data_IF_511731867352
#
_entry.id   IF_511731867352
#
_cell.length_a   1.000
_cell.length_b   1.000
_cell.length_c   1.000
_cell.angle_alpha   90.00
_cell.angle_beta   90.00
_cell.angle_gamma   90.00
#
_symmetry.space_group_name_H-M   'P 1'
#
loop_
_entity.id
_entity.type
_entity.pdbx_description
1 polymer ?
#
# COMPACT_ATOMS: atom_id res chain seq x y z
N UNK A 1 5.91 2.03 19.12
CA UNK A 1 4.33 2.10 19.23
C UNK A 1 4.43 0.90 17.95
N UNK A 2 3.40 0.33 18.18
CA UNK A 2 2.74 -1.03 17.46
C UNK A 2 2.28 0.52 15.98
N UNK A 3 2.34 0.00 14.56
CA UNK A 3 2.30 0.62 13.46
C UNK A 3 0.86 0.73 13.26
N UNK A 4 0.29 1.86 12.74
CA UNK A 4 -0.85 1.96 12.24
C UNK A 4 -1.37 1.63 10.78
N UNK A 5 -2.10 1.03 10.03
CA UNK A 5 -2.63 0.47 9.24
C UNK A 5 -4.17 1.29 8.88
N UNK A 6 -4.52 2.79 8.25
CA UNK A 6 -5.83 3.35 8.02
C UNK A 6 -6.41 2.58 6.47
N UNK A 7 -7.62 2.25 6.54
CA UNK A 7 -7.91 1.92 5.33
C UNK A 7 -8.91 0.54 5.62
N UNK A 8 -9.61 -0.03 4.53
CA UNK A 8 -10.51 -0.89 4.59
C UNK A 8 -9.61 -2.09 3.62
N UNK A 9 -10.04 -3.70 4.45
CA UNK A 9 -9.63 -5.25 3.85
C UNK A 9 -10.26 -5.63 2.46
N UNK A 10 -11.49 -4.72 2.55
CA UNK A 10 -11.28 -4.84 0.45
C UNK A 10 -10.48 -4.43 -0.24
N UNK A 11 -10.39 -3.14 0.02
CA UNK A 11 -9.02 -2.68 -0.68
C UNK A 11 -7.77 -3.40 -1.19
N UNK A 12 -7.54 -3.83 -2.56
CA UNK A 12 -6.10 -4.56 -3.00
C UNK A 12 -5.35 -3.65 -2.32
N UNK A 13 -5.16 -2.29 -2.40
CA UNK A 13 -4.28 -1.33 -2.11
C UNK A 13 -3.58 -1.75 -0.78
N UNK A 14 -4.94 -1.66 0.19
CA UNK A 14 -4.89 -1.68 1.80
C UNK A 14 -3.96 -2.92 1.71
N UNK A 15 -5.05 -3.91 1.23
CA UNK A 15 -4.20 -5.69 1.58
C UNK A 15 -2.49 -5.84 0.93
N UNK A 16 -2.11 -5.21 -0.09
CA UNK A 16 -0.87 -5.19 -0.02
C UNK A 16 0.38 -4.77 0.93
N UNK A 17 -0.30 -3.70 2.02
CA UNK A 17 0.03 -3.60 3.03
C UNK A 17 0.27 -4.47 4.18
N UNK A 18 -1.25 -4.93 4.44
CA UNK A 18 -1.09 -5.92 5.06
C UNK A 18 -0.40 -7.24 4.99
N UNK A 19 -0.66 -7.59 3.71
CA UNK A 19 0.29 -9.24 3.22
C UNK A 19 1.59 -8.65 3.82
N UNK A 20 2.23 -7.42 3.51
CA UNK A 20 3.74 -6.68 3.45
C UNK A 20 3.66 -7.08 5.32
N UNK A 21 3.30 -6.50 5.86
CA UNK A 21 3.13 -6.84 7.47
C UNK A 21 3.11 -8.07 8.15
N UNK A 22 2.07 -9.03 7.72
CA UNK A 22 2.14 -10.49 7.89
C UNK A 22 3.07 -10.91 7.36
N UNK A 23 3.80 -10.76 6.29
CA UNK A 23 5.28 -11.65 5.56
C UNK A 23 5.93 -11.36 6.88
N UNK A 24 6.02 -9.72 7.01
CA UNK A 24 7.53 -10.11 8.23
C UNK A 24 7.10 -10.15 9.04
N UNK A 25 6.23 -10.87 9.95
CA UNK A 25 5.87 -10.81 11.26
C UNK A 25 5.49 -10.11 12.02
N UNK A 26 5.14 -8.35 11.51
CA UNK A 26 5.11 -7.05 12.22
C UNK A 26 3.93 -6.78 12.35
N UNK A 27 3.26 -6.89 13.64
CA UNK A 27 2.50 -6.59 14.31
C UNK A 27 1.97 -5.03 14.70
N UNK A 28 0.73 -4.77 13.65
CA UNK A 28 0.03 -3.40 13.23
C UNK A 28 -1.24 -3.46 14.22
N UNK A 29 -1.60 -2.29 14.28
CA UNK A 29 -2.92 -1.64 15.00
C UNK A 29 -3.73 -1.29 13.09
N UNK A 30 -5.34 -1.68 12.67
CA UNK A 30 -5.97 -1.48 11.66
C UNK A 30 -6.94 -0.72 11.93
N UNK A 31 -7.33 0.65 11.38
CA UNK A 31 -7.95 1.19 11.63
C UNK A 31 -8.91 1.40 10.29
N UNK A 32 -10.08 1.20 10.72
CA UNK A 32 -10.72 1.18 9.35
C UNK A 32 -11.20 2.67 9.06
N UNK A 33 -11.33 2.97 7.88
CA UNK A 33 -11.93 4.16 6.63
C UNK A 33 -12.81 3.64 6.09
N UNK A 34 -14.10 3.78 6.43
CA UNK A 34 -15.63 3.60 5.91
C UNK A 34 -15.48 4.23 4.13
N UNK A 35 -15.39 3.49 3.85
CA UNK A 35 -15.59 4.13 2.11
C UNK A 35 -17.12 4.76 2.08
N UNK A 36 -17.85 4.04 2.67
CA UNK A 36 -19.29 3.44 2.00
C UNK A 36 -20.10 4.87 2.72
N UNK A 37 -19.40 5.75 3.78
CA UNK A 37 -19.43 6.75 3.96
C UNK A 37 -18.42 7.95 3.63
N UNK A 38 -18.21 7.87 2.67
CA UNK A 38 -17.36 8.86 2.38
C UNK A 38 -16.25 9.20 3.02
N UNK A 39 -15.83 8.74 4.08
CA UNK A 39 -14.91 8.97 5.84
C UNK A 39 -13.61 9.67 4.64
N UNK A 40 -12.99 8.97 3.77
CA UNK A 40 -11.79 9.07 2.76
C UNK A 40 -11.67 10.83 2.15
N UNK A 41 -13.09 11.40 2.14
CA UNK A 41 -13.08 12.46 1.38
C UNK A 41 -13.13 13.65 3.52
N UNK A 42 -13.37 13.48 3.99
CA UNK A 42 -13.59 14.18 4.93
C UNK A 42 -12.39 15.48 4.97
N UNK A 43 -12.69 16.56 5.09
CA UNK A 43 -12.08 17.55 4.94
C UNK A 43 -10.14 17.02 5.82
N UNK A 44 -10.85 17.13 7.23
CA UNK A 44 -9.73 16.46 7.99
C UNK A 44 -8.68 15.14 7.69
N UNK A 45 -9.74 14.08 7.05
CA UNK A 45 -8.86 13.12 6.23
C UNK A 45 -7.66 13.32 5.39
N UNK A 46 -8.52 13.84 4.78
CA UNK A 46 -7.42 14.68 2.93
C UNK A 46 -6.36 16.24 3.65
N UNK A 47 -6.83 16.81 4.67
CA UNK A 47 -5.36 17.21 4.88
C UNK A 47 -4.55 16.36 6.03
N UNK A 48 -4.97 15.61 6.65
CA UNK A 48 -4.09 15.59 7.78
C UNK A 48 -3.36 14.05 7.20
N UNK A 49 -4.36 13.24 6.71
CA UNK A 49 -3.65 11.82 6.10
C UNK A 49 -3.26 11.60 4.25
N UNK A 50 -4.25 11.68 4.17
CA UNK A 50 -4.23 11.13 2.03
C UNK A 50 -4.47 12.53 1.37
N UNK A 51 -3.87 13.51 1.08
CA UNK A 51 -4.33 14.70 -0.07
C UNK A 51 -4.99 14.37 -1.36
N UNK A 52 -5.45 13.13 -2.19
CA UNK A 52 -5.95 12.24 -2.74
C UNK A 52 -7.05 11.74 -2.23
N UNK A 53 -7.68 11.52 -1.40
CA UNK A 53 -8.37 11.04 -1.07
C UNK A 53 -8.74 9.28 -0.69
N UNK A 54 -7.83 9.00 -0.86
CA UNK A 54 -7.56 7.44 -1.19
C UNK A 54 -7.10 6.68 0.22
N UNK A 55 -6.91 5.34 0.40
CA UNK A 55 -6.50 4.13 1.22
C UNK A 55 -5.56 3.43 0.71
N UNK A 56 -4.35 2.79 1.11
CA UNK A 56 -4.36 2.94 2.67
C UNK A 56 -3.58 4.69 2.77
N UNK A 57 -3.34 4.45 4.40
CA UNK A 57 -1.98 5.57 4.66
C UNK A 57 -1.71 4.59 6.04
N UNK A 58 -0.39 4.71 6.30
CA UNK A 58 0.61 3.64 6.86
C UNK A 58 1.13 5.02 8.18
N UNK A 59 0.91 4.58 9.52
CA UNK A 59 1.21 5.64 10.40
C UNK A 59 2.53 4.72 11.15
N UNK A 60 4.00 5.20 11.15
CA UNK A 60 5.11 4.30 12.08
C UNK A 60 6.21 5.35 12.70
N UNK A 61 5.92 5.36 14.05
CA UNK A 61 7.39 6.12 15.05
C UNK A 61 7.55 7.53 14.13
N UNK A 62 5.87 8.11 13.92
CA UNK A 62 6.07 9.67 13.81
C UNK A 62 6.37 10.05 12.11
N UNK A 63 6.23 8.70 11.34
CA UNK A 63 6.37 8.75 9.65
C UNK A 63 4.69 8.12 9.41
N UNK A 64 4.34 9.54 8.54
CA UNK A 64 3.10 8.97 7.74
C UNK A 64 3.41 8.58 6.15
N UNK A 65 2.86 7.84 5.83
CA UNK A 65 3.05 7.16 4.36
C UNK A 65 1.69 7.34 3.89
N UNK A 66 1.53 7.34 2.65
CA UNK A 66 0.73 7.01 1.65
C UNK A 66 1.35 6.23 0.38
N UNK A 67 -0.01 5.77 -0.41
CA UNK A 67 0.87 5.13 -1.49
C UNK A 67 1.74 3.39 -1.26
N UNK A 68 0.40 2.45 -1.17
CA UNK A 68 0.60 1.21 -0.42
C UNK A 68 1.89 -0.01 -1.13
N UNK A 69 2.46 1.19 -2.48
CA UNK A 69 4.11 0.29 -3.13
C UNK A 69 5.02 1.00 -2.41
N UNK A 70 4.84 2.19 -1.62
CA UNK A 70 5.95 3.39 -1.26
C UNK A 70 5.97 2.59 0.56
N UNK A 71 4.60 2.12 0.90
CA UNK A 71 4.43 1.95 2.33
C UNK A 71 5.49 0.28 2.27
N UNK A 72 4.76 -0.32 1.41
CA UNK A 72 5.67 -1.99 1.10
C UNK A 72 7.23 -2.03 1.50
N UNK A 73 7.69 -0.81 0.15
CA UNK A 73 9.36 -0.46 -0.10
C UNK A 73 9.52 -0.17 1.53
N UNK A 74 9.26 1.10 2.17
CA UNK A 74 9.64 1.52 3.43
C UNK A 74 9.68 0.63 4.53
N UNK A 75 8.60 -0.26 4.60
CA UNK A 75 8.74 -1.46 5.14
C UNK A 75 9.77 -2.63 5.43
N UNK A 76 10.38 -3.24 4.30
CA UNK A 76 10.94 -3.69 3.99
C UNK A 76 12.17 -3.54 4.06
N UNK A 77 12.81 -2.03 3.45
CA UNK A 77 13.88 -1.58 3.64
C UNK A 77 14.54 -0.98 4.84
N UNK A 78 13.11 -0.65 6.32
CA UNK A 78 13.25 -0.46 7.85
C UNK A 78 13.55 -1.61 8.27
N UNK A 79 13.17 -2.62 8.08
CA UNK A 79 13.12 -4.07 8.41
C UNK A 79 13.82 -5.04 8.29
N UNK A 80 15.54 -4.55 7.00
CA UNK A 80 16.01 -5.54 6.76
C UNK A 80 15.96 -6.89 5.61
N UNK A 81 14.52 -6.28 5.19
CA UNK A 81 13.83 -8.00 5.06
C UNK A 81 14.47 -8.15 3.27
N UNK A 82 14.12 -9.38 2.96
CA UNK A 82 14.35 -10.52 1.88
C UNK A 82 13.26 -9.70 0.85
N UNK A 83 12.53 -9.00 1.26
CA UNK A 83 11.41 -8.34 0.53
C UNK A 83 12.04 -6.49 -0.53
N UNK A 84 13.31 -6.67 0.83
CA UNK A 84 13.44 -5.09 0.07
C UNK A 84 13.84 -5.09 -1.36
N UNK A 85 14.00 -3.69 -2.29
CA UNK A 85 15.04 -3.77 -2.91
C UNK A 85 16.39 -4.61 -3.32
N UNK A 86 16.63 -4.65 -4.24
CA UNK A 86 18.58 -5.07 -4.13
C UNK A 86 19.24 -3.94 -3.89
N UNK A 87 20.15 -4.16 -2.91
CA UNK A 87 21.11 -3.36 -2.71
C UNK A 87 22.37 -3.75 -3.50
N UNK A 88 22.85 -4.48 -3.97
CA UNK A 88 23.90 -5.53 -4.64
C UNK A 88 24.37 -4.57 -6.08
N UNK A 89 24.22 -3.06 -6.48
CA UNK A 89 24.51 -2.56 -7.15
C UNK A 89 23.44 -1.70 -8.00
N UNK A 90 23.58 -0.94 -9.30
CA UNK A 90 22.41 -0.68 -9.87
C UNK A 90 22.07 -1.32 -11.06
N UNK A 91 22.50 -2.05 -11.30
CA UNK A 91 22.01 -3.79 -12.39
C UNK A 91 20.89 -4.32 -11.19
N UNK A 92 21.04 -4.66 -10.51
CA UNK A 92 20.40 -5.49 -9.69
C UNK A 92 18.90 -5.24 -9.64
N UNK A 93 18.71 -3.60 -8.91
CA UNK A 93 17.89 -2.51 -8.82
C UNK A 93 17.16 -2.34 -9.81
N UNK A 94 17.83 -2.00 -11.07
CA UNK A 94 17.11 -1.97 -11.98
C UNK A 94 16.22 -2.86 -12.60
N UNK A 95 16.96 -4.41 -12.71
CA UNK A 95 15.58 -5.75 -12.71
C UNK A 95 14.62 -5.33 -11.80
N UNK A 96 14.95 -5.42 -10.94
CA UNK A 96 13.66 -4.95 -9.65
C UNK A 96 12.38 -3.85 -10.02
N UNK A 97 13.10 -2.62 -9.97
CA UNK A 97 12.65 -1.71 -10.45
C UNK A 97 11.42 -1.90 -12.01
N UNK A 98 12.65 -2.57 -13.18
CA UNK A 98 11.20 -2.91 -14.17
C UNK A 98 10.38 -3.91 -14.07
N UNK A 99 10.42 -4.86 -13.23
CA UNK A 99 9.52 -5.69 -12.45
C UNK A 99 8.32 -4.77 -12.15
N UNK A 100 8.70 -3.84 -11.15
CA UNK A 100 7.62 -3.55 -10.01
C UNK A 100 7.07 -2.54 -11.52
N UNK A 101 7.43 -1.57 -11.93
CA UNK A 101 7.12 -0.89 -13.12
C UNK A 101 5.99 -1.58 -14.09
N UNK A 102 6.67 -2.98 -14.91
CA UNK A 102 5.75 -3.63 -15.49
C UNK A 102 4.57 -3.59 -14.71
N UNK A 103 4.25 -4.25 -13.50
CA UNK A 103 3.31 -4.72 -12.73
C UNK A 103 2.70 -3.10 -12.47
N UNK A 104 2.84 -2.17 -12.18
CA UNK A 104 1.94 -0.85 -11.60
C UNK A 104 1.92 -0.25 -13.50
N UNK A 105 2.54 -0.47 -14.56
CA UNK A 105 2.11 0.20 -16.01
C UNK A 105 0.96 -0.82 -16.66
N UNK A 106 1.51 -1.64 -16.30
CA UNK A 106 0.93 -2.64 -17.53
C UNK A 106 -0.01 -3.70 -16.93
N UNK A 107 0.18 -4.59 -15.96
CA UNK A 107 -0.27 -5.49 -15.01
C UNK A 107 -1.65 -5.22 -14.34
N UNK A 108 -1.26 -3.97 -13.47
CA UNK A 108 -2.16 -3.15 -12.56
C UNK A 108 -3.83 -2.74 -13.47
N UNK A 109 -3.54 -1.67 -14.44
CA UNK A 109 -4.67 -1.67 -15.35
C UNK A 109 -5.47 -1.99 -15.79
N UNK A 110 -4.71 -3.54 -16.03
CA UNK A 110 -5.46 -4.55 -17.11
C UNK A 110 -6.36 -5.81 -16.36
N UNK A 111 -5.88 -5.71 -15.34
CA UNK A 111 -6.08 -6.89 -13.93
C UNK A 111 -7.43 -6.00 -13.30
N UNK A 112 -7.28 -4.86 -12.65
CA UNK A 112 -7.91 -4.11 -12.34
C UNK A 112 -9.28 -4.18 -13.04
N UNK A 113 -9.28 -2.85 -14.01
CA UNK A 113 -10.56 -3.24 -15.26
C UNK A 113 -10.85 -4.80 -15.28
N UNK A 114 -10.69 -5.77 -15.42
CA UNK A 114 -10.92 -7.16 -15.85
C UNK A 114 -11.62 -7.33 -14.32
N UNK A 115 -11.03 -7.36 -13.28
CA UNK A 115 -11.90 -7.55 -12.29
C UNK A 115 -13.04 -6.85 -11.71
N UNK A 116 -13.23 -5.45 -12.48
CA UNK A 116 -14.24 -4.43 -12.17
C UNK A 116 -15.54 -5.27 -12.61
N UNK A 117 -15.21 -5.71 -13.86
CA UNK A 117 -16.23 -6.33 -14.57
C UNK A 117 -16.72 -7.66 -14.49
N UNK A 118 -15.96 -8.37 -13.75
CA UNK A 118 -16.07 -9.64 -13.40
C UNK A 118 -16.46 -9.82 -11.65
N UNK A 119 -16.70 -8.95 -10.74
CA UNK A 119 -16.43 -9.03 -9.79
C UNK A 119 -17.70 -8.09 -9.22
N UNK A 120 -17.68 -6.82 -9.28
CA UNK A 120 -18.57 -5.51 -9.28
C UNK A 120 -19.63 -5.72 -10.29
N UNK A 121 -19.61 -5.31 -11.29
CA UNK A 121 -20.82 -5.13 -12.28
C UNK A 121 -21.39 -6.02 -12.48
N UNK A 122 -21.97 -7.23 -11.94
CA UNK A 122 -22.70 -7.75 -11.86
C UNK A 122 -24.41 -7.31 -12.00
#
# INVERSE_FOLDING_TARGET
MAPTVLGIVASTRTQRVLLTLEELGIEYDFKVVDLSKGQHHDPEYVRDHHPFAKVPVFQDDGVEIFESRAIARYLAVKHKSHLAPPSDGPEALAVFEQAASVEYAYFEPAVSALGFELIFKK
#
